data_IF_392809147825
#
_entry.id   IF_392809147825
#
_cell.length_a   1.000
_cell.length_b   1.000
_cell.length_c   1.000
_cell.angle_alpha   90.00
_cell.angle_beta   90.00
_cell.angle_gamma   90.00
#
_symmetry.space_group_name_H-M   'P 1'
#
loop_
_entity.id
_entity.type
_entity.pdbx_description
1 polymer ?
#
# COMPACT_ATOMS: atom_id res chain seq x y z
N UNK A 1 -15.82 46.38 -12.81
CA UNK A 1 -17.50 46.63 -13.38
C UNK A 1 -17.28 44.91 -13.52
N UNK A 2 -17.66 43.83 -14.78
CA UNK A 2 -18.21 43.12 -14.72
C UNK A 2 -17.69 41.47 -14.02
N UNK A 3 -16.03 41.50 -13.49
CA UNK A 3 -16.11 40.96 -13.08
C UNK A 3 -16.05 41.12 -11.49
N UNK A 4 -16.53 42.18 -10.41
CA UNK A 4 -17.19 42.05 -9.66
C UNK A 4 -18.37 41.52 -9.06
N UNK A 5 -19.68 42.03 -10.14
CA UNK A 5 -20.89 41.25 -10.20
C UNK A 5 -20.35 39.92 -10.45
N UNK A 6 -19.76 39.02 -11.14
CA UNK A 6 -19.29 37.43 -11.45
C UNK A 6 -18.87 37.07 -10.10
N UNK A 7 -17.91 37.82 -9.54
CA UNK A 7 -17.46 37.25 -7.82
C UNK A 7 -18.78 37.95 -6.64
N UNK A 8 -19.39 38.65 -6.96
CA UNK A 8 -20.55 38.69 -5.91
C UNK A 8 -22.14 37.43 -5.89
N UNK A 9 -21.95 37.37 -7.38
CA UNK A 9 -23.22 36.22 -8.02
C UNK A 9 -22.37 35.15 -7.44
N UNK A 10 -21.19 34.92 -7.26
CA UNK A 10 -20.53 33.68 -6.68
C UNK A 10 -20.73 33.78 -4.96
N UNK A 11 -20.54 34.72 -4.47
CA UNK A 11 -20.35 34.75 -2.78
C UNK A 11 -22.10 34.75 -2.32
N UNK A 12 -23.00 35.23 -3.38
CA UNK A 12 -24.19 35.19 -2.97
C UNK A 12 -24.84 33.47 -3.09
N UNK A 13 -24.30 32.87 -4.34
CA UNK A 13 -24.28 31.34 -4.32
C UNK A 13 -24.35 30.35 -3.19
N UNK A 14 -22.82 30.59 -2.95
CA UNK A 14 -21.67 30.28 -1.85
C UNK A 14 -22.53 30.05 -0.50
N UNK A 15 -23.44 31.79 -0.37
CA UNK A 15 -23.90 31.81 1.25
C UNK A 15 -25.62 30.96 1.16
N UNK A 16 -26.57 31.04 -0.03
CA UNK A 16 -27.13 30.43 -0.04
C UNK A 16 -26.91 28.68 0.07
N UNK A 17 -25.95 27.91 -0.23
CA UNK A 17 -25.51 27.17 -0.62
C UNK A 17 -24.74 26.62 1.09
N UNK A 18 -24.20 27.47 1.85
CA UNK A 18 -24.41 27.38 3.19
C UNK A 18 -25.64 27.21 4.25
N UNK A 19 -26.49 27.95 4.03
CA UNK A 19 -27.51 28.46 4.58
C UNK A 19 -28.59 27.45 4.88
N UNK A 20 -28.61 27.03 3.25
CA UNK A 20 -29.15 25.52 2.91
C UNK A 20 -28.88 24.04 3.84
N UNK A 21 -27.02 24.64 3.50
CA UNK A 21 -26.76 23.32 4.56
C UNK A 21 -26.96 22.75 5.84
N UNK A 22 -26.79 24.31 6.56
CA UNK A 22 -27.19 24.48 8.09
C UNK A 22 -28.68 24.37 8.40
N UNK A 23 -29.80 24.39 7.03
CA UNK A 23 -30.73 24.52 8.17
C UNK A 23 -31.27 22.95 7.89
N UNK A 24 -30.34 22.01 6.82
CA UNK A 24 -30.46 20.49 6.66
C UNK A 24 -29.68 19.58 7.65
N UNK A 25 -28.40 20.43 8.20
CA UNK A 25 -27.89 20.21 9.31
C UNK A 25 -28.55 19.79 10.34
N UNK A 26 -29.33 21.23 10.54
CA UNK A 26 -30.16 21.56 11.49
C UNK A 26 -31.39 20.42 11.66
N UNK A 27 -32.46 20.23 10.62
CA UNK A 27 -33.22 19.31 10.39
C UNK A 27 -32.68 17.92 10.88
N UNK A 28 -31.25 17.51 10.37
CA UNK A 28 -31.05 16.00 10.23
C UNK A 28 -30.31 16.09 11.93
N UNK A 29 -30.54 16.98 12.40
CA UNK A 29 -30.10 16.46 14.13
C UNK A 29 -31.04 16.56 14.70
N UNK A 30 -32.19 17.54 14.77
CA UNK A 30 -33.62 17.03 15.37
C UNK A 30 -34.10 15.92 15.27
N UNK A 31 -34.49 15.49 14.03
CA UNK A 31 -34.52 13.62 13.78
C UNK A 31 -33.58 13.10 14.23
N UNK A 32 -32.13 12.78 14.44
CA UNK A 32 -31.48 12.02 14.86
C UNK A 32 -31.53 12.11 16.30
N UNK A 33 -31.70 13.10 17.28
CA UNK A 33 -32.55 13.09 18.65
C UNK A 33 -33.86 12.65 18.35
N UNK A 34 -34.57 12.95 17.91
CA UNK A 34 -35.90 12.31 17.95
C UNK A 34 -35.68 10.73 17.76
N UNK A 35 -34.84 9.84 17.09
CA UNK A 35 -34.92 8.88 16.67
C UNK A 35 -33.95 8.03 17.74
N UNK A 36 -33.34 8.87 18.63
CA UNK A 36 -32.85 8.48 19.94
C UNK A 36 -33.79 8.25 20.46
N UNK A 37 -34.21 9.13 20.93
CA UNK A 37 -35.41 9.05 22.14
C UNK A 37 -36.01 8.07 22.12
N UNK A 38 -36.86 7.78 20.60
CA UNK A 38 -38.06 7.33 20.31
C UNK A 38 -37.35 5.52 20.97
N UNK A 39 -35.98 4.85 19.72
CA UNK A 39 -35.19 4.15 20.50
C UNK A 39 -35.43 3.55 21.92
N UNK A 40 -35.02 4.76 22.76
CA UNK A 40 -34.64 4.54 24.39
C UNK A 40 -35.97 4.19 24.79
N UNK A 41 -36.84 4.99 24.69
CA UNK A 41 -38.58 4.45 24.81
C UNK A 41 -39.31 3.21 24.74
N UNK A 42 -38.82 2.75 23.51
CA UNK A 42 -39.25 1.35 22.96
C UNK A 42 -38.40 0.55 23.51
N UNK A 43 -36.98 0.80 24.16
CA UNK A 43 -36.12 -0.43 24.58
C UNK A 43 -36.49 -0.11 26.63
N UNK A 44 -37.33 0.54 27.06
CA UNK A 44 -37.86 0.67 28.10
C UNK A 44 -38.91 0.19 27.88
N UNK A 45 -39.68 0.73 27.31
CA UNK A 45 -41.68 -0.43 26.83
C UNK A 45 -41.06 -2.04 26.89
N UNK A 46 -39.92 -2.57 26.10
CA UNK A 46 -39.68 -3.83 25.46
C UNK A 46 -39.21 -4.49 26.93
N UNK A 47 -38.58 -3.58 27.82
CA UNK A 47 -38.17 -3.85 29.14
C UNK A 47 -39.18 -4.11 30.20
N UNK A 48 -39.92 -3.02 30.15
CA UNK A 48 -41.12 -3.17 30.76
C UNK A 48 -42.24 -4.47 30.40
N UNK A 49 -42.33 -5.18 29.30
CA UNK A 49 -42.81 -5.67 28.51
C UNK A 49 -42.09 -7.34 28.92
N UNK A 50 -41.01 -7.15 29.16
CA UNK A 50 -40.32 -8.86 29.53
C UNK A 50 -40.49 -9.25 30.44
N UNK A 51 -41.31 -10.92 29.86
CA UNK A 51 -41.47 -11.75 31.60
C UNK A 51 -40.18 -11.55 32.98
N UNK A 52 -40.43 -11.46 34.07
CA UNK A 52 -38.89 -11.85 34.61
C UNK A 52 -38.86 -13.31 35.04
N UNK A 53 -39.18 -14.20 34.74
CA UNK A 53 -39.17 -15.48 34.50
C UNK A 53 -39.58 -15.91 36.28
N UNK A 54 -40.53 -15.28 37.28
CA UNK A 54 -41.01 -15.66 38.45
C UNK A 54 -41.56 -16.59 38.88
N UNK A 55 -42.56 -16.75 37.34
CA UNK A 55 -43.62 -17.84 37.67
C UNK A 55 -43.06 -19.33 37.76
N UNK A 56 -43.48 -19.96 38.64
CA UNK A 56 -43.26 -21.23 38.70
C UNK A 56 -44.43 -22.39 37.52
N UNK A 57 -43.91 -22.91 36.40
CA UNK A 57 -44.32 -23.66 35.82
C UNK A 57 -44.75 -24.81 35.97
N UNK A 58 -44.26 -25.15 36.86
CA UNK A 58 -44.84 -26.67 37.92
C UNK A 58 -45.76 -27.01 38.18
N UNK A 59 -46.34 -25.76 38.79
CA UNK A 59 -47.98 -25.65 39.28
C UNK A 59 -48.70 -24.48 38.59
N UNK A 60 -48.49 -24.77 37.36
CA UNK A 60 -49.85 -23.93 36.61
C UNK A 60 -51.40 -23.63 37.43
N UNK A 61 -51.82 -22.30 38.19
CA UNK A 61 -52.85 -22.23 38.71
C UNK A 61 -53.11 -21.80 40.16
N UNK A 62 -51.92 -22.40 40.42
CA UNK A 62 -52.07 -21.81 41.91
C UNK A 62 -51.42 -20.49 42.17
N UNK A 63 -51.60 -19.35 42.89
CA UNK A 63 -51.18 -18.38 43.39
C UNK A 63 -49.81 -18.28 43.89
N UNK A 64 -49.53 -17.59 43.16
CA UNK A 64 -47.84 -17.12 43.04
C UNK A 64 -47.72 -16.18 43.80
N UNK A 65 -46.77 -15.98 45.11
CA UNK A 65 -46.51 -15.54 46.36
C UNK A 65 -44.97 -14.63 45.78
N UNK A 66 -44.81 -13.27 45.27
CA UNK A 66 -43.46 -13.09 45.60
C UNK A 66 -42.59 -12.21 47.03
N UNK A 67 -41.69 -12.56 47.33
CA UNK A 67 -40.77 -10.96 48.25
C UNK A 67 -40.48 -10.36 47.21
N UNK A 68 -39.98 -8.89 47.80
CA UNK A 68 -39.22 -7.74 47.06
C UNK A 68 -37.46 -8.76 46.82
N UNK A 69 -37.45 -8.58 47.87
CA UNK A 69 -35.60 -9.75 47.81
C UNK A 69 -35.79 -10.46 46.18
N UNK A 70 -36.87 -11.52 46.34
CA UNK A 70 -36.94 -12.36 45.29
C UNK A 70 -36.56 -11.38 43.86
N UNK A 71 -38.02 -11.09 43.70
CA UNK A 71 -37.77 -9.49 42.72
C UNK A 71 -36.70 -8.87 42.52
N UNK A 72 -36.08 -8.38 43.22
CA UNK A 72 -34.72 -7.51 43.24
C UNK A 72 -33.49 -8.38 42.93
N UNK A 73 -33.12 -9.41 43.03
CA UNK A 73 -32.49 -10.39 42.93
C UNK A 73 -32.05 -10.77 41.58
N UNK A 74 -34.16 -11.01 40.97
CA UNK A 74 -33.83 -11.15 39.50
C UNK A 74 -34.01 -10.56 38.72
N UNK A 75 -34.09 -9.13 38.57
CA UNK A 75 -33.62 -7.79 38.38
C UNK A 75 -32.14 -7.61 38.20
N UNK A 76 -31.30 -7.50 39.30
CA UNK A 76 -30.06 -7.60 39.33
C UNK A 76 -29.17 -8.94 38.18
N UNK A 77 -29.91 -9.61 38.26
CA UNK A 77 -29.29 -10.69 37.44
C UNK A 77 -29.70 -10.13 35.97
N UNK A 78 -30.94 -9.93 35.77
CA UNK A 78 -31.24 -9.25 34.57
C UNK A 78 -29.96 -8.41 34.25
N UNK A 79 -29.68 -7.40 34.95
CA UNK A 79 -28.97 -6.23 34.39
C UNK A 79 -27.45 -6.50 34.24
N UNK A 80 -27.47 -7.47 35.15
CA UNK A 80 -25.66 -8.16 35.09
C UNK A 80 -25.52 -8.51 33.23
N UNK A 81 -26.64 -9.84 32.97
CA UNK A 81 -26.53 -10.22 32.26
C UNK A 81 -26.68 -9.00 30.45
N UNK A 82 -27.32 -8.03 30.43
CA UNK A 82 -27.41 -6.87 29.75
C UNK A 82 -26.14 -5.79 29.88
N UNK A 83 -25.40 -5.87 30.57
CA UNK A 83 -24.32 -5.27 30.99
C UNK A 83 -22.78 -6.42 30.25
N UNK A 84 -22.85 -7.55 30.67
CA UNK A 84 -21.66 -8.59 29.89
C UNK A 84 -22.31 -8.23 28.43
N UNK A 85 -23.35 -8.44 28.22
CA UNK A 85 -23.79 -8.77 26.60
C UNK A 85 -23.34 -6.93 25.69
N UNK A 86 -23.77 -6.14 26.89
CA UNK A 86 -23.08 -4.90 26.10
C UNK A 86 -21.67 -4.93 26.14
N UNK A 87 -21.21 -4.95 26.96
CA UNK A 87 -19.47 -5.21 26.81
C UNK A 87 -18.99 -6.39 26.14
N UNK A 88 -19.05 -7.28 25.75
CA UNK A 88 -19.03 -8.31 24.68
C UNK A 88 -19.15 -7.57 22.86
N UNK A 89 -20.35 -6.65 22.89
CA UNK A 89 -20.36 -6.16 22.06
C UNK A 89 -19.88 -5.34 21.64
N UNK A 90 -19.23 -3.82 22.72
CA UNK A 90 -17.94 -3.31 22.42
C UNK A 90 -16.68 -3.49 22.31
N UNK A 91 -16.56 -5.26 22.65
CA UNK A 91 -15.09 -5.38 22.65
C UNK A 91 -14.78 -6.01 21.53
N UNK A 92 -16.15 -6.33 20.61
CA UNK A 92 -16.37 -7.33 19.13
C UNK A 92 -16.07 -6.06 18.17
N UNK A 93 -16.83 -5.01 18.82
CA UNK A 93 -16.52 -3.62 17.79
C UNK A 93 -15.22 -3.41 17.74
N UNK A 94 -14.36 -2.82 18.90
CA UNK A 94 -13.20 -2.75 19.00
C UNK A 94 -11.93 -3.35 18.50
N UNK A 95 -11.88 -4.61 18.20
CA UNK A 95 -11.61 -5.88 17.92
C UNK A 95 -11.24 -5.47 16.39
N UNK A 96 -12.84 -5.34 15.62
CA UNK A 96 -12.97 -4.90 14.32
C UNK A 96 -12.23 -3.46 13.61
N UNK A 97 -12.02 -3.08 14.69
CA UNK A 97 -11.63 -1.27 14.43
C UNK A 97 -10.29 -1.42 14.57
N UNK A 98 -9.48 -2.43 15.19
CA UNK A 98 -7.96 -2.51 15.43
C UNK A 98 -7.85 -3.75 14.16
N UNK A 99 -8.46 -4.40 13.89
CA UNK A 99 -8.03 -5.20 12.48
C UNK A 99 -7.84 -4.32 11.48
N UNK A 100 -9.23 -3.31 11.28
CA UNK A 100 -9.17 -2.44 10.53
C UNK A 100 -8.11 -1.45 10.10
N UNK A 101 -7.34 -0.87 11.40
CA UNK A 101 -6.27 -0.04 11.30
C UNK A 101 -5.15 -1.00 10.59
N UNK A 102 -4.77 -2.24 11.13
CA UNK A 102 -3.35 -2.71 11.12
C UNK A 102 -3.77 -3.30 9.48
N UNK A 103 -5.01 -3.68 9.07
CA UNK A 103 -5.15 -3.89 7.34
C UNK A 103 -4.22 -2.68 6.54
N UNK A 104 -5.07 -1.75 7.22
CA UNK A 104 -4.36 -0.43 6.38
C UNK A 104 -3.25 0.02 6.33
N UNK A 105 -2.41 -0.28 7.78
CA UNK A 105 -1.24 0.01 8.01
C UNK A 105 -0.43 -0.66 7.34
N UNK A 106 -0.76 -2.15 7.07
CA UNK A 106 0.00 -3.10 6.42
C UNK A 106 -0.40 -2.71 4.90
N UNK A 107 -1.35 -2.57 4.87
CA UNK A 107 -1.55 -1.87 2.87
C UNK A 107 -0.60 -1.04 2.64
N UNK A 108 -0.91 0.23 3.29
CA UNK A 108 0.24 1.26 2.99
C UNK A 108 1.71 0.80 3.33
N UNK A 109 2.80 -0.01 4.13
CA UNK A 109 3.71 -0.30 3.93
C UNK A 109 4.32 -1.06 3.13
N UNK A 110 3.14 -2.04 2.74
CA UNK A 110 3.45 -2.85 1.37
C UNK A 110 3.24 -1.89 0.13
N UNK A 111 2.66 -1.05 -0.11
CA UNK A 111 2.52 0.26 -1.25
C UNK A 111 3.89 1.18 -1.37
N UNK A 112 4.75 1.25 -0.01
CA UNK A 112 5.94 2.00 0.27
C UNK A 112 6.63 0.98 -0.53
N UNK A 113 7.01 -0.17 0.24
CA UNK A 113 7.91 -1.30 -0.01
C UNK A 113 7.75 -1.52 -1.70
N UNK A 114 6.32 -1.44 -2.74
CA UNK A 114 6.56 -1.28 -3.95
C UNK A 114 7.05 -0.19 -5.01
N UNK A 115 6.64 1.22 -4.44
CA UNK A 115 7.34 1.82 -4.83
C UNK A 115 8.74 2.25 -4.78
N UNK A 116 9.45 1.72 -3.76
CA UNK A 116 10.80 1.95 -3.28
C UNK A 116 11.39 0.78 -4.77
N UNK A 117 10.73 -0.61 -4.68
CA UNK A 117 11.12 -1.46 -5.71
C UNK A 117 10.86 -1.28 -7.10
N UNK A 118 9.70 -0.13 -7.23
CA UNK A 118 9.63 0.62 -8.52
C UNK A 118 10.73 1.14 -8.96
N UNK A 119 10.91 2.19 -7.79
CA UNK A 119 11.87 3.38 -8.44
C UNK A 119 13.66 2.53 -7.90
N UNK A 120 14.05 1.74 -7.62
CA UNK A 120 15.19 0.84 -7.66
C UNK A 120 15.20 -0.04 -9.27
N UNK A 121 14.48 -0.32 -9.38
CA UNK A 121 13.95 -0.52 -11.21
C UNK A 121 14.42 0.12 -12.30
N UNK A 122 13.34 1.32 -11.93
CA UNK A 122 13.86 2.00 -12.52
C UNK A 122 14.94 2.73 -12.64
N UNK A 123 15.50 3.22 -11.25
CA UNK A 123 17.10 3.38 -11.31
C UNK A 123 17.45 2.35 -11.95
N UNK A 124 18.33 1.09 -11.88
CA UNK A 124 18.80 -0.19 -12.53
C UNK A 124 18.23 0.22 -14.39
N UNK A 125 17.41 0.81 -14.61
CA UNK A 125 16.96 0.87 -16.26
C UNK A 125 17.93 1.63 -16.75
N UNK A 126 17.87 2.85 -16.19
CA UNK A 126 18.47 4.34 -16.38
C UNK A 126 19.89 4.02 -16.57
N UNK A 127 20.54 3.28 -15.52
CA UNK A 127 22.22 3.58 -15.41
C UNK A 127 22.36 2.24 -17.03
N UNK A 128 21.85 1.41 -16.94
CA UNK A 128 21.82 0.47 -18.11
C UNK A 128 22.17 1.15 -19.26
N UNK A 129 21.10 2.00 -19.55
CA UNK A 129 21.12 2.76 -20.94
C UNK A 129 22.04 3.76 -20.80
N UNK A 130 22.17 4.36 -19.46
CA UNK A 130 23.45 4.97 -19.77
C UNK A 130 24.89 4.62 -19.90
N UNK A 131 25.10 3.43 -19.37
CA UNK A 131 26.48 2.91 -19.98
C UNK A 131 26.23 2.17 -21.07
N UNK A 132 25.04 1.96 -21.57
CA UNK A 132 24.71 1.27 -22.90
C UNK A 132 25.58 2.43 -23.96
N UNK A 133 24.90 4.06 -23.93
CA UNK A 133 25.28 5.46 -24.64
C UNK A 133 26.53 5.32 -24.34
N UNK A 134 27.48 4.95 -23.15
CA UNK A 134 28.74 5.57 -22.78
C UNK A 134 29.61 4.49 -23.49
N UNK A 135 29.57 3.32 -23.72
CA UNK A 135 29.70 2.45 -24.34
C UNK A 135 30.17 2.59 -25.82
N UNK A 136 29.16 3.41 -26.37
CA UNK A 136 28.90 3.75 -27.84
C UNK A 136 29.80 4.58 -28.41
N UNK A 137 29.24 5.81 -27.28
CA UNK A 137 30.03 7.16 -27.33
C UNK A 137 31.82 6.60 -27.46
N UNK A 138 32.03 5.62 -26.42
CA UNK A 138 33.45 5.35 -26.17
C UNK A 138 34.03 4.96 -27.61
N UNK A 139 33.43 4.01 -28.13
CA UNK A 139 33.74 3.09 -29.71
C UNK A 139 33.50 4.28 -30.66
N UNK A 140 32.91 5.38 -30.69
CA UNK A 140 32.80 6.34 -31.92
C UNK A 140 34.06 7.06 -31.42
N UNK A 141 34.36 7.60 -30.02
CA UNK A 141 35.90 8.22 -30.05
C UNK A 141 37.15 7.32 -30.62
N UNK A 142 37.59 5.99 -30.51
CA UNK A 142 38.07 4.98 -30.91
C UNK A 142 37.82 4.98 -31.86
N UNK A 143 37.10 4.87 -32.83
CA UNK A 143 36.74 4.68 -34.38
C UNK A 143 37.38 6.18 -35.14
N UNK A 144 37.03 7.45 -34.57
CA UNK A 144 37.70 8.35 -34.70
C UNK A 144 39.15 8.45 -34.61
N UNK A 145 39.91 8.06 -33.65
CA UNK A 145 41.18 7.99 -33.43
C UNK A 145 41.55 7.32 -34.12
N UNK A 146 41.34 6.19 -34.33
CA UNK A 146 41.85 5.07 -35.63
C UNK A 146 41.66 5.63 -36.70
N UNK A 147 40.94 6.44 -37.63
CA UNK A 147 40.44 7.22 -38.66
C UNK A 147 41.31 8.46 -38.95
N UNK A 148 41.71 9.07 -37.96
CA UNK A 148 42.45 10.22 -37.61
C UNK A 148 43.93 9.71 -38.09
N UNK A 149 44.86 8.81 -36.67
CA UNK A 149 45.31 7.73 -36.88
C UNK A 149 45.89 7.44 -38.12
N UNK A 150 44.78 7.11 -39.07
CA UNK A 150 44.86 6.39 -40.08
C UNK A 150 45.38 7.24 -41.41
N UNK A 151 44.57 8.46 -40.92
CA UNK A 151 45.08 9.89 -42.08
C UNK A 151 46.46 10.06 -41.76
N UNK A 152 46.72 10.50 -40.83
CA UNK A 152 48.17 10.92 -40.62
C UNK A 152 49.23 9.99 -40.95
N UNK A 153 49.29 8.84 -41.23
CA UNK A 153 49.77 7.58 -41.57
C UNK A 153 50.45 7.79 -43.26
N UNK A 154 48.93 8.45 -43.97
CA UNK A 154 48.64 7.97 -45.47
C UNK A 154 49.44 9.56 -45.76
N UNK A 155 49.63 10.69 -44.76
CA UNK A 155 50.14 11.98 -45.22
C UNK A 155 51.87 12.10 -44.91
N UNK A 156 52.02 11.02 -44.18
CA UNK A 156 53.44 11.08 -44.25
C UNK A 156 54.20 10.71 -45.27
N UNK A 157 55.46 10.80 -46.05
CA UNK A 157 56.06 10.44 -47.19
C UNK A 157 56.86 9.03 -46.79
N UNK A 158 56.68 8.15 -47.10
CA UNK A 158 57.62 6.73 -46.75
C UNK A 158 59.04 7.23 -47.20
N UNK A 159 59.91 7.20 -46.17
CA UNK A 159 61.31 7.89 -46.65
C UNK A 159 62.06 6.20 -46.79
N UNK A 160 62.21 5.79 -48.07
CA UNK A 160 62.55 4.75 -48.53
C UNK A 160 64.09 4.02 -47.65
N UNK A 161 63.92 3.29 -46.69
CA UNK A 161 65.36 2.73 -46.61
C UNK A 161 66.24 1.89 -47.33
N UNK A 162 66.95 1.60 -48.41
CA UNK A 162 68.02 0.99 -48.72
C UNK A 162 68.02 -0.08 -48.41
N UNK A 163 67.91 -1.28 -48.97
CA UNK A 163 68.06 -2.85 -48.54
C UNK A 163 69.77 -3.15 -48.76
N UNK A 164 70.42 -3.83 -47.71
CA UNK A 164 71.76 -4.42 -47.83
C UNK A 164 71.80 -5.52 -47.31
N UNK A 165 72.72 -6.48 -47.05
CA UNK A 165 72.45 -7.78 -47.93
C UNK A 165 72.11 -8.98 -46.45
N UNK A 166 71.45 -10.17 -46.73
CA UNK A 166 71.85 -11.62 -46.19
C UNK A 166 72.85 -11.98 -45.42
N UNK A 167 72.47 -12.88 -43.95
CA UNK A 167 73.14 -13.33 -43.11
C UNK A 167 72.40 -14.82 -43.11
N UNK A 168 72.79 -15.94 -42.92
CA UNK A 168 71.97 -17.38 -43.16
C UNK A 168 71.16 -17.16 -41.82
N UNK A 169 70.05 -18.27 -42.03
CA UNK A 169 69.03 -18.36 -40.55
C UNK A 169 69.20 -19.99 -40.35
N UNK A 170 69.35 -19.85 -38.56
CA UNK A 170 69.81 -20.92 -38.15
C UNK A 170 68.42 -21.91 -38.28
N UNK A 171 68.09 -23.36 -38.37
CA UNK A 171 66.95 -24.18 -38.53
C UNK A 171 66.30 -23.80 -37.94
N UNK A 172 64.29 -24.44 -37.91
CA UNK A 172 63.16 -24.25 -37.36
C UNK A 172 63.07 -25.01 -36.40
N UNK A 173 62.73 -24.54 -34.88
CA UNK A 173 62.28 -25.89 -33.66
C UNK A 173 60.73 -26.13 -33.93
N UNK A 174 60.18 -26.99 -34.74
CA UNK A 174 58.98 -27.34 -34.57
C UNK A 174 58.51 -28.17 -33.01
N UNK A 175 57.79 -27.08 -32.63
CA UNK A 175 57.24 -27.30 -31.49
C UNK A 175 55.74 -28.31 -31.76
N UNK A 176 56.05 -29.61 -31.31
CA UNK A 176 54.87 -30.83 -31.68
C UNK A 176 53.41 -29.81 -30.94
N UNK A 177 52.39 -30.34 -31.44
CA UNK A 177 51.31 -30.43 -30.77
C UNK A 177 51.04 -31.16 -29.53
N UNK A 178 50.89 -30.66 -28.64
CA UNK A 178 50.78 -31.50 -27.21
C UNK A 178 48.91 -31.78 -27.24
N UNK A 179 48.64 -32.88 -27.08
CA UNK A 179 47.50 -33.33 -26.74
C UNK A 179 46.51 -32.55 -26.25
N UNK A 180 44.94 -32.44 -26.69
CA UNK A 180 43.87 -32.58 -25.91
C UNK A 180 43.53 -33.67 -25.18
N UNK A 181 43.86 -33.33 -23.55
CA UNK A 181 43.03 -34.04 -22.68
C UNK A 181 42.17 -33.18 -22.09
N UNK A 182 40.92 -33.26 -22.09
CA UNK A 182 39.68 -34.58 -21.38
C UNK A 182 40.09 -34.51 -19.90
N UNK A 183 39.07 -33.64 -19.75
CA UNK A 183 38.55 -33.62 -18.33
C UNK A 183 36.97 -33.22 -18.19
N UNK A 184 36.40 -34.19 -17.90
CA UNK A 184 34.58 -34.28 -17.67
C UNK A 184 35.14 -34.38 -16.42
N UNK A 185 34.53 -33.53 -15.44
CA UNK A 185 33.50 -33.47 -14.39
C UNK A 185 31.97 -33.58 -14.49
N UNK A 186 31.64 -33.98 -13.37
CA UNK A 186 30.37 -34.94 -13.74
C UNK A 186 29.52 -34.27 -12.15
N UNK A 187 29.11 -33.57 -12.02
CA UNK A 187 27.76 -33.43 -10.47
C UNK A 187 28.09 -33.33 -9.47
N UNK A 188 27.86 -33.00 -8.77
CA UNK A 188 26.88 -32.26 -7.77
C UNK A 188 26.72 -31.40 -7.37
#
# INVERSE_FOLDING_TARGET
MKEETAVSNRVDSLIRAAEKLSIVNEILRHENQGLRETLIDEKKRRKRGKAMGLSNNDRPGEAQFYSPTKVALVRAKAAEIEAQKEADRLRVQEEKARKQIEKEEKARQVQEMKEIRAREREAKKRAREEELQAKLAARQIQKEARASKKAQSKSQPKARQKTAPLQPEPPKQVKLPYARSGQRHRWL
#
